data_IF_297463167888
#
_entry.id   IF_297463167888
#
_cell.length_a   1.000
_cell.length_b   1.000
_cell.length_c   1.000
_cell.angle_alpha   90.00
_cell.angle_beta   90.00
_cell.angle_gamma   90.00
#
_symmetry.space_group_name_H-M   'P 1'
#
loop_
_entity.id
_entity.type
_entity.pdbx_description
1 polymer ?
#
# COMPACT_ATOMS: atom_id res chain seq x y z
N UNK A 1 13.46 5.00 0.30
CA UNK A 1 13.32 3.53 -0.38
C UNK A 1 11.67 4.05 -1.17
N UNK A 2 10.81 3.05 -2.11
CA UNK A 2 9.48 3.46 -2.98
C UNK A 2 8.49 2.46 -2.82
N UNK A 3 7.59 2.74 -2.58
CA UNK A 3 6.30 1.91 -2.41
C UNK A 3 5.48 1.94 -3.95
N UNK A 4 5.59 1.09 -4.22
CA UNK A 4 4.35 0.73 -5.58
C UNK A 4 3.10 -0.17 -4.60
N UNK A 5 1.89 0.57 -5.49
CA UNK A 5 0.73 0.46 -4.83
C UNK A 5 -0.13 -0.27 -6.17
N UNK A 6 -0.38 -1.71 -6.29
CA UNK A 6 -0.64 -2.38 -7.40
C UNK A 6 -2.61 -2.91 -6.34
N UNK A 7 -3.20 -2.98 -7.84
CA UNK A 7 -4.88 -3.74 -7.54
C UNK A 7 -4.52 -5.01 -7.82
N UNK A 8 -5.95 -5.15 -8.71
CA UNK A 8 -5.75 -6.06 -9.42
C UNK A 8 -5.00 -6.68 -10.31
N UNK A 9 -4.23 -8.01 -10.59
CA UNK A 9 -3.66 -8.11 -11.83
C UNK A 9 -4.65 -9.02 -12.82
N UNK A 10 -5.21 -8.82 -14.35
CA UNK A 10 -5.85 -9.38 -14.49
C UNK A 10 -4.95 -10.43 -16.11
N UNK A 11 -5.41 -11.18 -17.23
CA UNK A 11 -4.77 -11.91 -17.88
C UNK A 11 -4.64 -10.69 -19.41
N UNK A 12 -5.77 -9.63 -19.42
CA UNK A 12 -5.47 -8.92 -20.58
C UNK A 12 -6.98 -8.16 -20.84
N UNK A 13 -6.63 -6.73 -21.02
CA UNK A 13 -8.06 -5.79 -21.26
C UNK A 13 -7.91 -5.46 -20.43
N UNK A 14 -7.42 -4.90 -19.23
CA UNK A 14 -8.54 -3.68 -18.22
C UNK A 14 -9.11 -2.66 -18.34
N UNK A 15 -10.48 -2.90 -18.20
CA UNK A 15 -11.59 -1.84 -18.46
C UNK A 15 -11.38 -0.80 -17.15
N UNK A 16 -10.56 -1.07 -15.90
CA UNK A 16 -10.88 -0.62 -14.77
C UNK A 16 -9.01 -0.07 -15.05
N UNK A 17 -9.07 1.68 -14.75
CA UNK A 17 -7.76 1.64 -14.84
C UNK A 17 -6.67 1.40 -13.88
N UNK A 18 -7.16 0.76 -12.92
CA UNK A 18 -6.36 0.69 -11.54
C UNK A 18 -6.37 -0.80 -11.58
N UNK A 19 -6.51 -1.78 -12.67
CA UNK A 19 -6.30 -2.91 -12.90
C UNK A 19 -5.18 -3.57 -13.77
N UNK A 20 -4.10 -3.69 -14.02
CA UNK A 20 -2.84 -4.18 -14.60
C UNK A 20 -3.06 -5.65 -15.37
N UNK A 21 -1.80 -5.80 -16.25
CA UNK A 21 -2.35 -7.33 -16.79
C UNK A 21 -0.88 -7.64 -16.14
N UNK A 22 -0.86 -9.09 -15.87
CA UNK A 22 0.14 -10.45 -15.62
C UNK A 22 1.64 -9.84 -16.14
N UNK A 23 1.26 -9.48 -17.62
CA UNK A 23 2.56 -9.23 -18.65
C UNK A 23 3.51 -7.93 -17.92
N UNK A 24 2.48 -7.18 -17.53
CA UNK A 24 2.78 -5.55 -17.77
C UNK A 24 3.18 -5.23 -16.00
N UNK A 25 2.78 -6.29 -14.85
CA UNK A 25 3.28 -6.64 -13.82
C UNK A 25 5.11 -7.19 -13.87
N UNK A 26 5.20 -8.33 -14.73
CA UNK A 26 6.18 -8.59 -14.96
C UNK A 26 7.42 -7.94 -15.49
N UNK A 27 7.03 -7.35 -16.53
CA UNK A 27 7.57 -6.19 -17.43
C UNK A 27 8.07 -5.11 -16.12
N UNK A 28 7.43 -4.77 -15.33
CA UNK A 28 7.75 -3.91 -13.83
C UNK A 28 8.50 -4.37 -13.29
N UNK A 29 9.06 -5.44 -12.63
CA UNK A 29 9.44 -6.56 -12.01
C UNK A 29 10.76 -6.17 -12.82
N UNK A 30 11.28 -6.60 -13.65
CA UNK A 30 12.27 -6.93 -14.41
C UNK A 30 12.85 -5.63 -14.36
N UNK A 31 12.43 -4.38 -13.86
CA UNK A 31 13.31 -3.29 -14.10
C UNK A 31 14.19 -3.01 -12.98
N UNK A 32 13.28 -3.44 -11.70
CA UNK A 32 14.08 -3.76 -10.25
C UNK A 32 14.09 -4.36 -9.19
N UNK A 33 14.50 -5.86 -10.28
CA UNK A 33 14.12 -6.68 -9.64
C UNK A 33 15.67 -7.05 -8.54
N UNK A 34 16.71 -5.82 -8.85
CA UNK A 34 17.74 -5.70 -7.79
C UNK A 34 17.69 -5.00 -6.66
N UNK A 35 16.31 -4.17 -6.90
CA UNK A 35 16.08 -2.94 -5.92
C UNK A 35 14.48 -3.74 -5.03
N UNK A 36 14.11 -5.26 -5.40
CA UNK A 36 13.11 -5.15 -4.52
C UNK A 36 13.70 -5.92 -3.11
N UNK A 37 12.50 -5.30 -2.21
CA UNK A 37 12.96 -5.51 -0.49
C UNK A 37 11.48 -6.13 0.04
N UNK A 38 11.90 -6.96 1.28
CA UNK A 38 10.45 -7.62 1.60
C UNK A 38 10.00 -6.61 2.74
N UNK A 39 8.59 -7.07 3.06
CA UNK A 39 8.15 -6.25 4.13
C UNK A 39 8.43 -5.97 5.10
N UNK A 40 9.46 -6.74 5.71
CA UNK A 40 10.41 -6.54 7.31
C UNK A 40 11.78 -5.71 7.09
N UNK A 41 12.00 -6.15 5.59
CA UNK A 41 12.89 -5.48 5.27
C UNK A 41 12.75 -3.62 5.25
N UNK A 42 11.26 -3.41 5.22
CA UNK A 42 10.63 -2.14 4.54
C UNK A 42 10.40 -1.65 6.19
N UNK A 43 9.76 -2.20 6.90
CA UNK A 43 9.30 -2.13 8.21
C UNK A 43 10.64 -1.48 9.38
N UNK A 44 11.95 -2.51 9.41
CA UNK A 44 12.79 -2.30 10.04
C UNK A 44 13.51 -0.83 9.53
N UNK A 45 13.33 -0.15 8.15
CA UNK A 45 13.92 0.80 7.86
C UNK A 45 13.40 2.07 7.99
N UNK A 46 12.27 1.92 7.18
CA UNK A 46 10.96 3.13 7.08
C UNK A 46 10.88 4.12 8.37
N UNK A 47 10.96 3.82 9.54
CA UNK A 47 11.73 5.18 10.45
C UNK A 47 13.13 5.78 10.32
N UNK A 48 13.73 5.57 9.46
CA UNK A 48 14.79 6.19 9.21
C UNK A 48 15.22 7.02 7.98
N UNK A 49 15.17 8.05 8.33
CA UNK A 49 14.95 9.27 7.18
C UNK A 49 16.59 9.11 6.64
N UNK A 50 17.64 8.15 6.76
CA UNK A 50 18.31 8.45 5.69
C UNK A 50 18.04 7.09 4.99
N UNK A 51 17.63 6.30 5.47
CA UNK A 51 17.03 4.88 4.91
C UNK A 51 16.53 5.12 3.24
N UNK A 52 17.27 5.74 2.51
CA UNK A 52 17.36 5.60 1.02
C UNK A 52 18.23 5.11 -0.13
N UNK A 53 18.39 3.72 0.08
CA UNK A 53 19.04 2.90 -0.40
C UNK A 53 18.47 3.11 -2.28
N UNK A 54 16.87 3.25 -2.32
CA UNK A 54 16.16 2.84 -3.59
C UNK A 54 15.56 1.84 -3.60
N UNK A 55 15.61 0.90 -2.30
CA UNK A 55 14.78 0.29 -2.37
C UNK A 55 12.82 0.06 -2.74
N UNK A 56 12.36 -1.27 -3.48
CA UNK A 56 11.53 -1.27 -4.09
C UNK A 56 10.30 -2.21 -3.39
N UNK A 57 9.31 -1.70 -2.34
CA UNK A 57 8.32 -2.64 -1.53
C UNK A 57 7.37 -2.64 -2.94
N UNK A 58 6.47 -4.06 -3.02
CA UNK A 58 5.60 -4.08 -3.24
C UNK A 58 4.17 -3.97 -2.31
N UNK A 59 3.07 -3.69 -3.07
CA UNK A 59 1.94 -3.60 -1.95
C UNK A 59 0.96 -3.70 -3.35
N UNK A 60 -0.27 -4.37 -2.59
CA UNK A 60 -1.61 -4.60 -2.99
C UNK A 60 -2.70 -4.46 -2.08
N UNK A 61 -3.61 -3.55 -2.74
CA UNK A 61 -4.74 -3.46 -2.16
C UNK A 61 -5.72 -4.47 -2.64
N UNK A 62 -7.07 -4.07 -1.95
CA UNK A 62 -8.38 -4.63 -2.07
C UNK A 62 -8.41 -6.24 -2.20
N UNK A 63 -7.34 -7.06 -1.61
CA UNK A 63 -7.31 -8.44 -1.25
C UNK A 63 -7.93 -9.05 -2.48
N UNK A 64 -7.65 -8.82 -4.21
CA UNK A 64 -7.75 -9.77 -5.26
C UNK A 64 -7.39 -10.91 -5.00
N UNK A 65 -7.88 -11.95 -5.86
CA UNK A 65 -7.60 -12.92 -6.06
C UNK A 65 -6.34 -13.25 -6.70
N UNK A 66 -5.63 -12.25 -7.45
CA UNK A 66 -4.32 -12.22 -8.39
C UNK A 66 -3.42 -12.27 -7.26
N UNK A 67 -3.12 -11.65 -6.08
CA UNK A 67 -2.39 -11.78 -4.91
C UNK A 67 -1.82 -13.09 -4.88
N UNK A 68 -2.97 -13.93 -4.99
CA UNK A 68 -2.57 -15.13 -4.36
C UNK A 68 -2.29 -15.84 -5.51
N UNK A 69 -3.44 -16.06 -6.71
CA UNK A 69 -3.08 -16.69 -8.21
C UNK A 69 -2.26 -16.91 -9.05
N UNK A 70 -0.96 -15.62 -8.96
CA UNK A 70 0.01 -14.96 -9.58
C UNK A 70 0.91 -14.27 -8.66
N UNK A 71 1.23 -13.14 -7.89
CA UNK A 71 1.96 -12.67 -7.00
C UNK A 71 2.28 -13.79 -6.05
N UNK A 72 1.59 -14.65 -5.49
CA UNK A 72 2.12 -15.62 -4.13
C UNK A 72 2.56 -16.49 -5.14
N UNK A 73 2.45 -16.86 -6.34
CA UNK A 73 2.82 -17.88 -6.83
C UNK A 73 4.03 -18.27 -8.00
N UNK A 74 4.47 -16.26 -8.24
CA UNK A 74 5.49 -16.41 -8.86
C UNK A 74 6.39 -16.07 -7.98
N UNK A 75 6.43 -15.34 -6.28
CA UNK A 75 7.57 -15.14 -5.20
C UNK A 75 7.82 -16.81 -5.27
N UNK A 76 7.07 -17.51 -5.25
CA UNK A 76 7.51 -19.48 -4.72
C UNK A 76 7.72 -20.17 -6.17
N UNK A 77 8.38 -19.56 -6.90
CA UNK A 77 8.78 -19.73 -8.42
C UNK A 77 9.87 -19.45 -8.69
N UNK A 78 10.10 -17.98 -8.08
CA UNK A 78 11.12 -17.78 -9.09
C UNK A 78 12.29 -17.18 -8.06
N UNK A 79 11.90 -16.52 -6.98
CA UNK A 79 12.46 -16.41 -5.53
C UNK A 79 12.88 -14.98 -6.02
N UNK A 80 12.55 -14.93 -6.99
CA UNK A 80 12.75 -12.59 -7.50
C UNK A 80 12.26 -11.73 -6.48
N UNK A 81 10.66 -12.16 -5.81
CA UNK A 81 10.02 -10.85 -5.10
C UNK A 81 10.69 -11.66 -3.87
N UNK A 82 11.02 -10.78 -3.05
CA UNK A 82 11.27 -11.41 -1.35
C UNK A 82 10.33 -10.99 -0.81
N UNK A 83 8.97 -10.67 -1.24
CA UNK A 83 7.77 -10.99 -0.21
C UNK A 83 6.93 -9.50 -1.07
N UNK A 84 5.89 -9.19 -0.40
CA UNK A 84 5.09 -8.33 -0.57
C UNK A 84 3.91 -8.14 0.70
N UNK A 85 3.15 -6.95 0.58
CA UNK A 85 2.12 -6.44 1.76
C UNK A 85 0.82 -6.54 0.88
N UNK A 86 -0.30 -7.10 1.49
CA UNK A 86 -1.58 -7.33 0.94
C UNK A 86 -2.80 -6.63 1.69
N UNK A 87 -3.30 -5.32 1.55
CA UNK A 87 -4.18 -5.00 2.15
C UNK A 87 -5.70 -5.54 1.76
N UNK A 88 -6.45 -5.48 3.40
CA UNK A 88 -7.56 -6.39 2.88
C UNK A 88 -8.50 -6.02 3.39
N UNK A 89 -9.92 -5.11 2.84
CA UNK A 89 -10.84 -4.99 2.97
C UNK A 89 -11.73 -6.46 3.55
N UNK A 90 -12.03 -6.03 4.55
CA UNK A 90 -12.40 -8.09 5.56
C UNK A 90 -13.85 -8.45 4.80
N UNK A 91 -14.43 -7.33 4.50
CA UNK A 91 -16.02 -7.59 3.83
C UNK A 91 -16.38 -7.94 2.59
N UNK A 92 -15.15 -7.96 1.95
CA UNK A 92 -14.86 -8.73 0.24
C UNK A 92 -14.27 -9.80 0.33
N UNK A 93 -14.10 -10.51 1.57
CA UNK A 93 -13.28 -11.79 1.52
C UNK A 93 -14.08 -12.74 1.20
N UNK A 94 -14.07 -13.36 0.70
CA UNK A 94 -14.72 -14.55 -0.49
C UNK A 94 -15.56 -14.08 -1.20
N UNK A 95 -15.57 -13.08 -1.59
CA UNK A 95 -16.60 -12.36 -2.82
C UNK A 95 -16.03 -13.15 -4.20
N UNK A 96 -16.85 -12.91 -5.30
CA UNK A 96 -16.00 -13.70 -6.67
C UNK A 96 -15.10 -12.70 -7.04
N UNK A 97 -13.81 -13.23 -7.20
CA UNK A 97 -12.68 -12.29 -7.63
C UNK A 97 -11.95 -12.29 -6.56
N UNK A 98 -11.91 -12.15 -4.79
CA UNK A 98 -11.72 -11.72 -4.01
C UNK A 98 -10.67 -13.32 -3.47
N UNK A 99 -9.84 -13.07 -2.50
CA UNK A 99 -9.39 -14.16 -1.70
C UNK A 99 -10.14 -14.59 -0.92
N UNK A 100 -10.06 -15.73 -0.39
CA UNK A 100 -10.79 -16.54 0.71
C UNK A 100 -10.20 -16.49 2.01
N UNK A 101 -10.50 -16.43 3.74
CA UNK A 101 -9.49 -16.17 4.59
C UNK A 101 -8.06 -17.36 4.12
N UNK A 102 -9.13 -18.78 4.16
CA UNK A 102 -7.83 -19.53 3.86
C UNK A 102 -6.66 -19.22 3.50
N UNK A 103 -7.05 -18.44 2.29
CA UNK A 103 -5.37 -18.12 1.20
C UNK A 103 -4.72 -17.55 1.56
N UNK A 104 -5.77 -16.00 2.48
CA UNK A 104 -4.86 -15.24 3.25
C UNK A 104 -3.99 -15.73 4.25
N UNK A 105 -4.47 -16.56 5.27
CA UNK A 105 -4.16 -17.11 6.20
C UNK A 105 -2.60 -17.91 5.74
N UNK A 106 -3.05 -18.70 4.44
CA UNK A 106 -1.52 -19.27 3.93
C UNK A 106 -0.61 -18.54 3.37
N UNK A 107 -1.13 -16.94 2.73
CA UNK A 107 0.07 -15.63 2.78
C UNK A 107 0.85 -15.72 3.67
N UNK A 108 -0.37 -15.29 4.99
CA UNK A 108 0.99 -14.45 6.25
C UNK A 108 1.78 -15.93 6.91
N UNK A 109 1.30 -17.02 6.84
CA UNK A 109 2.26 -18.04 7.45
C UNK A 109 3.29 -18.14 6.43
N UNK A 110 3.17 -17.78 5.07
CA UNK A 110 4.39 -17.70 3.83
C UNK A 110 5.25 -16.65 4.10
N UNK A 111 5.18 -15.67 4.97
CA UNK A 111 5.76 -14.36 5.17
C UNK A 111 5.37 -12.90 4.41
N UNK A 112 4.01 -13.37 3.30
CA UNK A 112 3.43 -11.81 3.08
C UNK A 112 3.13 -11.13 4.20
N UNK A 113 2.76 -9.85 4.15
CA UNK A 113 2.77 -8.91 5.22
C UNK A 113 0.72 -8.63 5.42
N UNK A 114 0.12 -8.80 5.61
CA UNK A 114 -1.29 -8.96 5.63
C UNK A 114 -1.73 -7.24 6.36
N UNK A 115 -2.21 -6.53 5.94
CA UNK A 115 -2.83 -5.66 6.55
C UNK A 115 -4.18 -5.09 6.39
N UNK A 116 -4.68 -4.13 6.97
CA UNK A 116 -5.70 -3.40 7.10
C UNK A 116 -6.19 -2.50 5.78
N UNK A 117 -7.47 -2.87 5.14
CA UNK A 117 -8.07 -2.07 3.97
C UNK A 117 -9.69 -1.58 4.53
N UNK A 118 -9.58 -1.88 5.68
CA UNK A 118 -11.06 -1.09 6.62
C UNK A 118 -12.19 -2.31 6.77
N UNK A 119 -13.20 -2.28 6.80
CA UNK A 119 -14.26 -3.37 6.50
C UNK A 119 -14.95 -3.42 5.32
N UNK A 120 -15.82 -2.22 4.71
CA UNK A 120 -16.67 -1.85 3.31
C UNK A 120 -15.88 -1.10 1.91
N UNK A 121 -14.63 -0.89 2.69
CA UNK A 121 -13.82 -0.30 1.73
C UNK A 121 -14.51 1.14 1.09
N UNK A 122 -14.71 1.99 2.76
CA UNK A 122 -15.41 3.56 2.35
C UNK A 122 -14.85 4.05 2.31
N UNK A 123 -15.20 6.07 1.90
CA UNK A 123 -14.39 7.01 2.51
C UNK A 123 -14.62 7.87 3.76
N UNK A 124 -13.30 6.78 4.42
CA UNK A 124 -12.92 7.19 5.87
C UNK A 124 -13.97 8.34 6.49
N UNK A 125 -13.21 9.74 5.68
CA UNK A 125 -13.35 11.19 5.78
C UNK A 125 -14.83 11.61 5.77
N UNK A 126 -16.01 11.04 4.93
CA UNK A 126 -17.46 11.15 4.93
C UNK A 126 -18.30 10.69 5.99
N UNK A 127 -17.67 9.39 6.57
CA UNK A 127 -18.38 8.42 7.49
C UNK A 127 -18.53 9.10 9.06
N UNK A 128 -19.17 8.77 10.35
CA UNK A 128 -19.83 8.79 11.16
C UNK A 128 -18.19 8.44 12.17
N UNK A 129 -18.20 8.65 13.40
CA UNK A 129 -17.48 8.02 14.60
C UNK A 129 -17.44 6.31 14.80
N UNK A 130 -18.84 6.41 14.77
CA UNK A 130 -19.00 4.85 14.69
C UNK A 130 -18.84 3.95 13.92
N UNK A 131 -19.44 4.59 12.98
CA UNK A 131 -18.69 3.80 11.53
C UNK A 131 -17.30 3.63 11.37
N UNK A 132 -16.65 4.96 11.55
CA UNK A 132 -14.98 4.89 11.58
C UNK A 132 -14.79 3.98 12.31
N UNK A 133 -15.30 4.14 14.08
CA UNK A 133 -14.63 2.96 14.92
C UNK A 133 -14.76 1.34 14.21
N UNK A 134 -16.02 1.29 13.91
CA UNK A 134 -16.03 -0.31 13.07
C UNK A 134 -15.38 -0.42 11.95
N UNK A 135 -15.21 0.70 10.89
CA UNK A 135 -13.84 0.26 10.00
C UNK A 135 -12.97 -0.11 10.31
N UNK A 136 -12.26 0.47 10.91
CA UNK A 136 -11.11 0.84 11.51
C UNK A 136 -10.51 -0.59 12.94
N UNK A 137 -11.56 -0.69 13.91
CA UNK A 137 -11.58 -1.63 14.81
C UNK A 137 -12.25 -2.87 14.32
N UNK A 138 -12.81 -2.93 13.66
CA UNK A 138 -13.58 -4.02 13.37
C UNK A 138 -12.72 -4.46 12.27
N UNK A 139 -12.41 -4.04 11.50
CA UNK A 139 -11.43 -4.83 10.29
C UNK A 139 -10.08 -5.40 11.29
N UNK A 140 -9.24 -4.73 12.21
CA UNK A 140 -8.46 -4.75 12.33
C UNK A 140 -8.69 -6.23 13.58
N UNK A 141 -9.67 -6.30 14.60
CA UNK A 141 -10.08 -7.60 15.21
C UNK A 141 -10.08 -8.72 14.22
N UNK A 142 -10.93 -8.73 12.76
CA UNK A 142 -11.07 -9.78 12.22
C UNK A 142 -10.28 -10.59 11.83
N UNK A 143 -9.19 -9.49 10.95
CA UNK A 143 -7.91 -10.29 10.53
C UNK A 143 -7.26 -10.58 11.70
N UNK A 144 -6.66 -9.63 13.09
CA UNK A 144 -6.50 -10.58 13.99
C UNK A 144 -6.29 -11.98 14.49
N UNK A 145 -8.24 -11.83 14.55
CA UNK A 145 -8.74 -12.97 15.04
C UNK A 145 -8.46 -14.31 14.18
N UNK A 146 -8.22 -14.15 13.30
CA UNK A 146 -7.85 -15.06 11.73
C UNK A 146 -6.10 -15.33 11.35
N UNK A 147 -5.68 -13.98 12.19
CA UNK A 147 -3.92 -14.39 11.87
C UNK A 147 -3.48 -14.56 12.98
N UNK A 148 -4.13 -14.65 13.94
CA UNK A 148 -3.66 -15.09 15.43
C UNK A 148 -2.25 -14.04 15.84
N UNK A 149 -2.00 -12.85 15.22
CA UNK A 149 -1.54 -12.21 15.47
C UNK A 149 -2.09 -10.23 15.12
N UNK A 150 -0.71 -9.62 15.73
CA UNK A 150 -1.12 -8.30 15.97
C UNK A 150 -1.43 -7.76 14.26
N UNK A 151 -1.92 -6.80 13.89
CA UNK A 151 -2.25 -6.33 12.39
C UNK A 151 -1.94 -4.93 12.58
N UNK A 152 -0.49 -4.56 13.01
CA UNK A 152 -0.20 -2.93 12.43
C UNK A 152 -0.25 -1.90 11.28
N UNK A 153 -0.56 -2.61 10.19
CA UNK A 153 -0.27 -2.25 8.89
C UNK A 153 -2.09 -1.75 8.53
N UNK A 154 -2.33 -0.45 8.15
CA UNK A 154 -3.42 -0.16 7.54
C UNK A 154 -3.13 0.99 6.27
N UNK A 155 -3.71 0.72 5.13
CA UNK A 155 -3.63 1.25 3.72
C UNK A 155 -5.52 2.35 3.95
N UNK A 156 -5.22 3.16 3.49
CA UNK A 156 -6.68 4.14 3.46
C UNK A 156 -7.07 3.81 2.41
N UNK A 157 -8.63 3.05 2.21
CA UNK A 157 -9.29 3.38 1.23
C UNK A 157 -9.32 4.51 -0.02
N UNK A 158 -9.20 4.64 -1.24
CA UNK A 158 -8.87 5.56 -2.16
C UNK A 158 -8.17 6.57 -1.71
N UNK A 159 -6.92 6.00 -0.71
CA UNK A 159 -5.62 7.42 -0.37
C UNK A 159 -6.25 8.04 0.22
N UNK A 160 -7.84 8.49 0.76
CA UNK A 160 -8.03 9.56 1.27
C UNK A 160 -8.47 9.48 3.18
N UNK A 161 -7.70 11.15 3.27
CA UNK A 161 -7.87 10.58 4.79
C UNK A 161 -7.78 11.94 5.27
N UNK A 162 -8.04 12.29 6.58
CA UNK A 162 -8.13 13.47 7.56
C UNK A 162 -7.12 12.89 8.44
N UNK A 163 -6.94 14.32 9.74
CA UNK A 163 -6.57 14.12 10.80
C UNK A 163 -7.67 13.45 11.73
N UNK A 164 -8.78 13.64 11.50
CA UNK A 164 -9.96 12.73 12.44
C UNK A 164 -9.52 11.43 12.11
N UNK A 165 -8.61 10.87 10.77
CA UNK A 165 -9.68 9.42 10.50
C UNK A 165 -7.87 8.82 10.97
N UNK A 166 -6.90 9.65 10.63
CA UNK A 166 -5.47 9.15 10.99
C UNK A 166 -5.66 9.10 12.67
N UNK A 167 -5.57 10.03 13.50
CA UNK A 167 -5.77 9.80 14.98
C UNK A 167 -6.71 8.77 15.38
N UNK A 168 -8.08 8.66 14.71
CA UNK A 168 -8.48 7.24 15.00
C UNK A 168 -7.80 5.82 14.93
N UNK A 169 -7.53 5.50 13.37
CA UNK A 169 -6.50 4.42 13.09
C UNK A 169 -5.42 4.29 14.22
N UNK A 170 -4.48 5.56 14.75
CA UNK A 170 -3.65 5.19 15.89
C UNK A 170 -4.17 5.20 17.30
N UNK A 171 -5.16 5.25 17.51
CA UNK A 171 -5.78 5.33 18.75
C UNK A 171 -6.38 3.68 18.06
N UNK A 172 -6.98 3.09 17.28
CA UNK A 172 -6.82 1.50 16.63
C UNK A 172 -5.84 0.83 17.34
N UNK A 173 -5.09 1.44 17.37
CA UNK A 173 -3.46 0.35 17.17
C UNK A 173 -2.86 0.36 15.97
N UNK A 174 -2.83 0.98 14.88
CA UNK A 174 -2.56 1.07 13.87
C UNK A 174 -1.40 1.51 14.16
N UNK A 175 -0.20 1.24 13.45
CA UNK A 175 1.26 1.99 13.53
C UNK A 175 1.52 2.57 12.15
N UNK A 176 1.44 2.04 11.38
CA UNK A 176 2.35 2.03 9.90
C UNK A 176 0.78 2.28 9.12
N UNK A 177 0.29 3.64 8.31
CA UNK A 177 -0.29 3.98 7.30
C UNK A 177 0.07 4.42 6.47
N UNK A 178 -0.54 3.55 5.22
CA UNK A 178 -0.20 3.71 4.34
C UNK A 178 -1.17 4.96 3.03
N UNK A 179 -1.21 5.34 2.30
CA UNK A 179 -1.66 6.77 1.25
C UNK A 179 -0.68 6.30 -0.09
N UNK A 180 -1.65 6.89 -0.51
CA UNK A 180 -1.21 7.38 -2.65
C UNK A 180 -0.63 9.02 -2.57
N UNK A 181 -0.08 9.18 -1.85
CA UNK A 181 0.97 10.31 -2.23
C UNK A 181 1.72 10.61 -2.95
N UNK A 182 1.93 11.11 -4.18
CA UNK A 182 3.49 11.34 -4.89
C UNK A 182 4.56 11.04 -4.30
N UNK A 183 5.73 10.63 -3.82
CA UNK A 183 7.00 10.84 -3.62
C UNK A 183 7.58 9.48 -3.16
N UNK A 184 8.57 9.86 -2.60
CA UNK A 184 9.05 8.52 -1.45
C UNK A 184 8.19 7.92 -0.80
N UNK A 185 8.88 7.03 -0.20
CA UNK A 185 7.69 5.83 0.97
C UNK A 185 7.32 7.01 1.71
N UNK A 186 7.65 8.46 2.36
CA UNK A 186 7.44 9.18 3.76
C UNK A 186 6.99 9.73 3.57
N UNK A 187 4.99 10.11 4.12
CA UNK A 187 4.81 11.05 4.35
C UNK A 187 5.16 12.70 5.02
N UNK A 188 4.31 13.03 5.17
CA UNK A 188 4.33 14.61 6.12
C UNK A 188 4.79 13.85 7.87
N UNK A 189 4.15 13.09 8.08
CA UNK A 189 4.18 12.76 9.35
C UNK A 189 4.89 11.14 9.60
N UNK A 190 5.53 10.61 10.19
CA UNK A 190 6.38 9.70 10.81
C UNK A 190 5.73 8.02 10.90
N UNK A 191 4.48 8.36 10.93
CA UNK A 191 3.68 6.85 10.49
C UNK A 191 2.88 7.00 9.50
N UNK A 192 2.60 7.81 8.46
CA UNK A 192 2.24 7.91 7.02
C UNK A 192 2.99 7.49 5.99
N UNK A 193 3.14 6.80 5.55
CA UNK A 193 3.92 6.22 4.36
C UNK A 193 3.18 6.64 2.71
N UNK A 194 3.82 7.26 2.27
CA UNK A 194 2.91 7.22 0.61
C UNK A 194 3.54 6.41 -0.11
N UNK A 195 2.53 5.94 -1.46
CA UNK A 195 3.24 4.96 -2.47
C UNK A 195 2.44 5.23 -3.79
N UNK A 196 3.15 4.92 -4.85
CA UNK A 196 2.80 5.19 -5.76
C UNK A 196 2.26 4.20 -6.15
N UNK A 197 0.65 4.87 -6.67
CA UNK A 197 -0.82 4.18 -7.36
C UNK A 197 -0.42 3.80 -8.48
N UNK A 198 -0.63 2.58 -8.78
CA UNK A 198 -0.18 2.03 -10.34
C UNK A 198 -1.68 1.98 -11.31
N UNK A 199 -1.16 2.71 -12.29
CA UNK A 199 -2.56 2.26 -13.59
C UNK A 199 -2.03 2.03 -14.45
N UNK A 200 -3.33 1.41 -15.53
CA UNK A 200 -2.75 0.59 -16.62
C UNK A 200 -2.37 1.44 -17.57
N UNK A 201 -1.75 2.51 -17.63
CA UNK A 201 -1.19 3.03 -18.54
C UNK A 201 0.22 3.88 -18.08
N UNK A 202 0.28 3.51 -17.08
CA UNK A 202 2.12 3.36 -16.58
C UNK A 202 2.73 2.69 -17.28
N UNK A 203 3.19 2.30 -18.37
CA UNK A 203 3.66 1.36 -18.93
C UNK A 203 5.77 1.41 -17.97
N UNK A 204 6.15 0.71 -18.78
CA UNK A 204 7.79 0.57 -18.62
C UNK A 204 8.48 1.93 -18.55
N UNK A 205 8.25 2.79 -19.39
CA UNK A 205 9.22 3.84 -19.27
C UNK A 205 8.58 4.96 -18.40
N UNK A 206 7.36 5.04 -17.70
CA UNK A 206 7.10 5.62 -16.94
C UNK A 206 7.79 5.33 -15.42
N UNK A 207 7.91 4.18 -15.41
CA UNK A 207 8.14 3.06 -14.35
C UNK A 207 9.90 3.47 -13.70
N UNK A 208 10.64 3.58 -15.14
CA UNK A 208 12.30 4.18 -14.79
C UNK A 208 11.96 5.99 -14.52
N UNK A 209 11.19 6.07 -15.15
CA UNK A 209 11.80 7.76 -15.01
C UNK A 209 11.35 7.92 -13.35
N UNK A 210 10.37 6.89 -12.77
CA UNK A 210 9.52 7.87 -11.43
C UNK A 210 10.73 6.45 -10.22
N UNK A 211 11.83 5.36 -10.96
CA UNK A 211 12.49 4.93 -10.45
C UNK A 211 13.92 5.55 -9.71
N UNK A 212 14.21 6.35 -10.94
CA UNK A 212 15.07 7.49 -10.97
C UNK A 212 15.22 8.60 -9.95
N UNK A 213 13.86 9.00 -10.38
CA UNK A 213 13.48 10.52 -9.12
C UNK A 213 12.13 10.18 -8.66
N UNK A 214 11.61 9.95 -7.79
CA UNK A 214 10.16 9.31 -7.21
C UNK A 214 9.21 10.65 -7.21
N UNK A 215 10.78 11.47 -6.92
CA UNK A 215 10.34 13.30 -7.10
C UNK A 215 9.71 13.85 -8.15
N UNK A 216 10.13 13.63 -9.34
CA UNK A 216 9.69 14.49 -10.72
C UNK A 216 8.70 14.77 -10.70
N UNK A 217 7.83 14.03 -10.51
CA UNK A 217 6.07 14.34 -10.70
C UNK A 217 5.20 15.45 -10.18
N UNK A 218 6.90 15.77 -8.95
CA UNK A 218 6.54 17.20 -7.89
C UNK A 218 6.74 18.40 -8.01
N UNK A 219 5.54 19.07 -8.18
CA UNK A 219 5.89 20.58 -9.14
C UNK A 219 6.21 21.95 -8.14
N UNK A 220 6.80 22.80 -8.80
CA UNK A 220 7.78 23.87 -7.97
C UNK A 220 7.01 24.27 -6.91
N UNK A 221 6.05 24.39 -6.45
CA UNK A 221 5.66 24.60 -5.13
C UNK A 221 5.71 23.32 -3.77
N UNK A 222 5.84 22.27 -4.06
CA UNK A 222 6.20 21.45 -3.30
C UNK A 222 7.94 21.38 -3.15
N UNK A 223 8.63 21.48 -4.35
CA UNK A 223 9.77 21.92 -4.16
C UNK A 223 10.26 22.95 -3.29
N UNK A 224 10.01 23.95 -3.81
CA UNK A 224 9.90 25.19 -2.73
C UNK A 224 9.44 25.03 -1.79
N UNK A 225 8.50 23.97 -1.28
CA UNK A 225 8.09 24.44 0.35
C UNK A 225 8.85 23.72 0.94
N UNK A 226 9.54 22.19 1.10
CA UNK A 226 10.02 21.12 1.37
C UNK A 226 11.78 21.70 1.28
N UNK A 227 12.18 22.78 0.75
CA UNK A 227 13.90 23.16 0.67
C UNK A 227 13.15 24.63 2.01
N UNK A 228 12.13 24.91 1.96
CA UNK A 228 12.12 25.83 3.24
C UNK A 228 11.10 25.62 4.66
N UNK A 229 11.40 23.75 4.19
CA UNK A 229 10.86 23.57 5.74
C UNK A 229 9.58 23.51 6.20
N UNK A 230 8.55 23.83 4.75
CA UNK A 230 6.84 24.52 4.83
C UNK A 230 6.23 23.42 4.60
N UNK A 231 6.53 22.46 3.84
CA UNK A 231 6.02 21.42 3.52
C UNK A 231 5.17 20.51 4.28
N UNK A 232 5.82 20.03 5.42
CA UNK A 232 5.03 19.82 6.90
C UNK A 232 4.10 20.34 7.40
N UNK A 233 4.20 21.53 7.68
CA UNK A 233 2.93 22.67 8.20
C UNK A 233 2.11 22.85 7.49
N UNK A 234 2.53 23.12 5.64
CA UNK A 234 1.06 22.73 5.53
C UNK A 234 0.15 22.03 4.76
N UNK A 235 0.70 20.60 4.65
CA UNK A 235 -0.38 18.99 4.65
C UNK A 235 -0.93 18.81 6.16
N UNK A 236 -0.15 19.31 7.03
CA UNK A 236 -1.01 19.26 8.65
C UNK A 236 -2.01 20.40 8.30
N UNK A 237 -2.08 21.38 7.44
CA UNK A 237 -3.18 22.19 7.60
C UNK A 237 -3.81 22.02 6.32
N UNK A 238 -3.49 21.35 5.71
CA UNK A 238 -4.44 20.71 4.11
C UNK A 238 -4.93 19.64 4.78
N UNK A 239 -4.90 18.80 5.95
CA UNK A 239 -5.72 17.50 6.28
C UNK A 239 -5.86 17.31 7.44
N UNK A 240 -6.20 18.78 8.10
CA UNK A 240 -7.02 19.11 9.33
C UNK A 240 -8.34 18.34 9.42
#
# INVERSE_FOLDING_TARGET
MIVLNYHELVDASPSNAWCLTHQAFEAHCSLYQDRLISPQTFLSRCSDPEASDGGVLLTFDDGFLSDYTHVYAHCMTTNVIPGFMSFIPVEFVGEPGRMTWKMIEELDRAGVAIGSHGMAHVDLTTVSDGELDRELIGSKSMLEDHLGRSVPLFAFPYGRFSRRVWEAALRAGYTHLFTIQLGRHRGFEPFLYSRLCLTNDMGPDYMRRHLLDPDAGRGLAWKASTKLGLYRPLMRVRYR
#
